data_IF_072066084714
#
_entry.id   IF_072066084714
#
_cell.length_a   1.000
_cell.length_b   1.000
_cell.length_c   1.000
_cell.angle_alpha   90.00
_cell.angle_beta   90.00
_cell.angle_gamma   90.00
#
_symmetry.space_group_name_H-M   'P 1'
#
loop_
_entity.id
_entity.type
_entity.pdbx_description
1 polymer ?
#
# COMPACT_ATOMS: atom_id res chain seq x y z
N UNK A 1 -95.45 11.08 -30.74
CA UNK A 1 -94.22 11.21 -31.20
C UNK A 1 -93.22 11.18 -30.03
N UNK A 2 -92.47 10.35 -29.63
CA UNK A 2 -91.56 10.34 -28.13
C UNK A 2 -89.60 10.80 -29.21
N UNK A 3 -89.55 11.71 -28.58
CA UNK A 3 -88.46 12.41 -28.59
C UNK A 3 -86.92 11.05 -28.13
N UNK A 4 -86.59 10.35 -28.72
CA UNK A 4 -85.66 9.44 -27.99
C UNK A 4 -83.86 10.22 -27.55
N UNK A 5 -83.34 10.42 -26.64
CA UNK A 5 -82.26 10.86 -26.69
C UNK A 5 -81.35 9.68 -26.33
N UNK A 6 -80.16 10.00 -27.24
CA UNK A 6 -79.27 9.34 -27.42
C UNK A 6 -77.97 10.14 -26.83
N UNK A 7 -77.90 9.39 -25.33
CA UNK A 7 -76.70 9.60 -24.41
C UNK A 7 -75.50 9.15 -24.93
N UNK A 8 -74.85 9.07 -25.32
CA UNK A 8 -72.97 8.89 -25.75
C UNK A 8 -72.66 9.02 -24.64
N UNK A 9 -72.11 7.86 -24.01
CA UNK A 9 -70.86 7.57 -23.15
C UNK A 9 -69.92 7.37 -23.49
N UNK A 10 -69.08 8.49 -23.33
CA UNK A 10 -67.43 8.50 -23.61
C UNK A 10 -66.91 7.79 -23.09
N UNK A 11 -66.54 6.88 -22.87
CA UNK A 11 -65.68 5.54 -22.05
C UNK A 11 -64.32 6.26 -22.36
N UNK A 12 -63.58 6.64 -21.65
CA UNK A 12 -62.11 7.21 -21.68
C UNK A 12 -61.14 5.89 -21.03
N UNK A 13 -60.72 4.93 -21.91
CA UNK A 13 -60.18 4.09 -21.12
C UNK A 13 -58.65 4.70 -21.03
N UNK A 14 -58.10 4.84 -19.40
CA UNK A 14 -57.20 5.05 -19.41
C UNK A 14 -55.89 4.20 -19.06
N UNK A 15 -55.46 3.81 -20.31
CA UNK A 15 -54.39 2.75 -20.04
C UNK A 15 -53.39 2.96 -19.47
N UNK A 16 -53.41 2.95 -18.12
CA UNK A 16 -51.95 3.17 -17.52
C UNK A 16 -50.73 1.99 -18.01
N UNK A 17 -49.98 2.44 -18.83
CA UNK A 17 -48.38 1.77 -19.24
C UNK A 17 -47.88 1.83 -17.99
N UNK A 18 -48.21 0.69 -17.26
CA UNK A 18 -46.89 0.39 -16.24
C UNK A 18 -45.21 0.03 -17.22
N UNK A 19 -44.49 0.86 -17.73
CA UNK A 19 -43.26 0.69 -18.06
C UNK A 19 -42.54 -0.07 -17.20
N UNK A 20 -41.68 -1.56 -17.61
CA UNK A 20 -41.13 -2.35 -16.41
C UNK A 20 -40.10 -0.96 -16.18
N UNK A 21 -39.57 -1.11 -15.23
CA UNK A 21 -38.18 -0.44 -14.65
C UNK A 21 -37.44 -1.57 -15.31
N UNK A 22 -36.71 -0.83 -16.43
CA UNK A 22 -35.97 -1.97 -16.76
C UNK A 22 -34.81 -2.09 -15.22
N UNK A 23 -34.71 -3.04 -14.57
CA UNK A 23 -33.57 -3.08 -14.30
C UNK A 23 -32.36 -3.23 -14.62
N UNK A 24 -31.49 -2.31 -14.58
CA UNK A 24 -29.70 -2.19 -15.06
C UNK A 24 -29.28 -3.87 -14.54
N UNK A 25 -28.87 -4.66 -15.21
CA UNK A 25 -28.35 -5.64 -15.35
C UNK A 25 -27.15 -5.83 -14.37
N UNK A 26 -26.86 -6.53 -13.43
CA UNK A 26 -25.93 -6.01 -12.74
C UNK A 26 -24.56 -6.70 -13.84
N UNK A 27 -23.65 -5.63 -13.51
CA UNK A 27 -22.29 -6.25 -14.69
C UNK A 27 -21.21 -6.02 -13.32
N UNK A 28 -21.52 -5.91 -11.87
CA UNK A 28 -20.64 -6.15 -11.35
C UNK A 28 -19.97 -7.32 -10.52
N UNK A 29 -18.80 -7.63 -10.41
CA UNK A 29 -18.52 -8.71 -9.73
C UNK A 29 -18.53 -9.14 -8.40
N UNK A 30 -18.18 -10.54 -7.67
CA UNK A 30 -18.18 -9.73 -5.65
C UNK A 30 -17.17 -9.39 -5.45
N UNK A 31 -17.48 -8.45 -4.71
CA UNK A 31 -16.20 -7.96 -3.76
C UNK A 31 -16.17 -7.98 -2.02
N UNK A 32 -14.90 -8.58 -1.88
CA UNK A 32 -14.82 -8.52 -0.63
C UNK A 32 -14.39 -7.31 0.22
N UNK A 33 -15.49 -7.20 1.40
CA UNK A 33 -16.02 -6.16 2.00
C UNK A 33 -14.85 -6.09 3.61
N UNK A 34 -15.33 -7.73 3.93
CA UNK A 34 -15.03 -7.99 5.71
C UNK A 34 -13.94 -9.14 5.43
N UNK A 35 -13.35 -9.28 6.48
CA UNK A 35 -13.02 -10.85 6.86
C UNK A 35 -12.27 -10.61 8.35
N UNK A 36 -12.54 -11.66 8.76
CA UNK A 36 -11.95 -12.02 10.58
C UNK A 36 -11.11 -13.62 10.38
N UNK A 37 -10.12 -13.57 10.82
CA UNK A 37 -9.95 -14.81 11.16
C UNK A 37 -10.14 -14.95 12.54
N UNK A 38 -10.84 -16.29 12.07
CA UNK A 38 -11.16 -17.19 13.53
C UNK A 38 -10.65 -17.50 14.78
N UNK A 39 -9.54 -18.69 13.64
CA UNK A 39 -8.33 -19.18 14.03
C UNK A 39 -6.81 -18.92 13.21
N UNK A 40 -5.85 -17.96 14.08
CA UNK A 40 -4.68 -17.33 13.24
C UNK A 40 -3.41 -18.60 13.17
N UNK A 41 -4.21 -19.44 14.25
CA UNK A 41 -3.02 -20.39 14.39
C UNK A 41 -3.41 -21.65 14.24
N UNK A 42 -2.58 -23.35 14.17
CA UNK A 42 -2.93 -24.41 14.53
C UNK A 42 -1.74 -25.21 14.68
N UNK A 43 -1.99 -26.41 15.67
CA UNK A 43 -1.34 -27.07 16.21
C UNK A 43 -1.22 -28.55 15.58
N UNK A 44 -0.58 -28.90 14.74
CA UNK A 44 -0.10 -30.56 14.44
C UNK A 44 0.39 -31.26 14.78
N UNK A 45 1.21 -30.74 16.08
CA UNK A 45 2.18 -31.79 16.69
C UNK A 45 1.32 -33.28 16.85
N UNK A 46 0.15 -33.35 17.01
CA UNK A 46 -0.62 -34.49 17.88
C UNK A 46 -1.89 -35.22 17.14
N UNK A 47 -1.75 -34.15 15.82
CA UNK A 47 -2.67 -34.61 14.79
C UNK A 47 -3.58 -33.64 13.87
N UNK A 48 -4.52 -33.74 13.16
CA UNK A 48 -4.78 -33.04 12.05
C UNK A 48 -5.44 -32.02 12.73
N UNK A 49 -4.75 -30.14 12.37
CA UNK A 49 -5.65 -28.77 12.82
C UNK A 49 -6.27 -28.08 11.67
N UNK A 50 -6.98 -26.98 12.64
CA UNK A 50 -8.36 -26.49 12.15
C UNK A 50 -7.94 -25.34 11.55
N UNK A 51 -8.25 -24.86 10.83
CA UNK A 51 -7.77 -23.05 10.95
C UNK A 51 -9.33 -22.50 10.14
N UNK A 52 -10.09 -21.45 10.30
CA UNK A 52 -11.29 -21.16 9.97
C UNK A 52 -10.91 -19.51 9.89
N UNK A 53 -11.86 -18.79 8.82
CA UNK A 53 -12.19 -17.74 8.74
C UNK A 53 -13.53 -17.30 8.40
N UNK A 54 -13.94 -16.22 8.92
CA UNK A 54 -15.35 -15.65 8.69
C UNK A 54 -15.50 -14.35 7.18
N UNK A 55 -15.73 -14.21 6.41
CA UNK A 55 -15.26 -13.37 5.23
C UNK A 55 -16.74 -12.87 4.57
N UNK A 56 -16.99 -11.89 4.13
CA UNK A 56 -18.13 -10.96 4.20
C UNK A 56 -18.12 -10.77 2.33
N UNK A 57 -18.63 -11.04 1.26
CA UNK A 57 -18.96 -10.17 -0.28
C UNK A 57 -19.98 -9.51 -0.64
N UNK A 58 -19.71 -8.78 -0.73
CA UNK A 58 -20.81 -7.50 -1.67
C UNK A 58 -20.75 -8.14 -3.01
N UNK A 59 -22.43 -8.13 -3.28
CA UNK A 59 -22.72 -8.26 -4.68
C UNK A 59 -24.38 -8.25 -4.77
N UNK A 60 -24.93 -7.63 -6.07
CA UNK A 60 -26.26 -6.93 -6.21
C UNK A 60 -27.11 -8.53 -6.80
N UNK A 61 -25.72 -9.24 -7.02
CA UNK A 61 -26.44 -10.57 -7.37
C UNK A 61 -26.53 -11.78 -6.54
N UNK A 62 -26.77 -13.17 -6.99
CA UNK A 62 -26.47 -13.72 -5.88
C UNK A 62 -24.87 -14.46 -6.09
N UNK A 63 -23.62 -14.70 -5.22
CA UNK A 63 -22.98 -15.30 -5.19
C UNK A 63 -22.90 -16.81 -5.27
N UNK A 64 -21.99 -17.10 -6.39
CA UNK A 64 -21.99 -18.25 -6.79
C UNK A 64 -21.08 -19.24 -5.31
N UNK A 65 -21.10 -20.44 -5.52
CA UNK A 65 -20.11 -21.17 -4.42
C UNK A 65 -18.72 -20.50 -4.11
N UNK A 66 -18.71 -19.84 -3.08
CA UNK A 66 -16.60 -19.63 -3.08
C UNK A 66 -15.95 -20.59 -2.90
N UNK A 67 -15.03 -20.39 -3.31
CA UNK A 67 -13.75 -21.74 -3.42
C UNK A 67 -13.02 -21.12 -2.16
N UNK A 68 -11.99 -21.56 -1.49
CA UNK A 68 -11.16 -21.47 -1.00
C UNK A 68 -10.66 -22.38 -0.18
N UNK A 69 -9.03 -22.29 0.12
CA UNK A 69 -8.11 -23.37 0.74
C UNK A 69 -6.75 -22.66 1.73
N UNK A 70 -6.35 -23.13 1.97
CA UNK A 70 -5.14 -23.15 3.07
C UNK A 70 -3.61 -22.92 2.16
N UNK A 71 -2.78 -22.75 1.73
CA UNK A 71 -1.27 -23.11 1.17
C UNK A 71 -0.10 -22.71 1.97
N UNK A 72 0.79 -23.28 2.12
CA UNK A 72 1.74 -23.25 2.92
C UNK A 72 3.15 -22.13 1.69
N UNK A 73 3.26 -21.16 2.64
CA UNK A 73 4.34 -20.21 1.64
C UNK A 73 5.58 -20.64 1.46
N UNK A 74 6.01 -21.94 2.02
CA UNK A 74 7.41 -22.10 2.14
C UNK A 74 7.76 -23.45 0.96
N UNK A 75 6.38 -24.10 0.86
CA UNK A 75 6.21 -25.49 -0.01
C UNK A 75 4.90 -25.34 -0.33
N UNK A 76 4.75 -26.23 -1.43
CA UNK A 76 3.83 -26.29 -2.49
C UNK A 76 2.40 -27.13 -1.98
N UNK A 77 2.67 -27.28 -0.89
CA UNK A 77 1.22 -27.70 0.68
C UNK A 77 0.41 -26.93 0.53
N UNK A 78 -0.66 -28.00 -0.28
CA UNK A 78 -2.15 -27.40 0.66
C UNK A 78 -2.98 -27.73 1.09
N UNK A 79 -4.29 -27.21 1.28
CA UNK A 79 -5.49 -28.35 2.56
C UNK A 79 -6.03 -28.41 1.17
N UNK A 80 -7.39 -29.54 1.27
CA UNK A 80 -8.13 -29.67 0.44
C UNK A 80 -9.27 -28.10 0.36
N UNK A 81 -9.51 -28.33 -0.72
CA UNK A 81 -10.78 -26.98 -0.72
C UNK A 81 -11.78 -27.09 0.19
N UNK A 82 -11.64 -25.98 0.66
CA UNK A 82 -12.77 -24.81 1.99
C UNK A 82 -13.99 -24.85 1.33
N UNK A 83 -15.07 -25.60 1.50
CA UNK A 83 -16.56 -24.62 1.09
C UNK A 83 -17.22 -23.92 1.86
N UNK A 84 -17.18 -22.68 1.92
CA UNK A 84 -17.53 -21.89 2.64
C UNK A 84 -18.60 -21.96 2.70
N UNK A 85 -19.45 -22.16 4.12
CA UNK A 85 -21.10 -21.76 4.18
C UNK A 85 -21.27 -20.53 4.52
N UNK A 86 -22.53 -20.39 3.59
CA UNK A 86 -23.44 -19.03 3.91
C UNK A 86 -24.18 -18.59 5.50
N UNK A 87 -23.61 -17.49 6.39
CA UNK A 87 -24.23 -17.44 7.53
C UNK A 87 -25.04 -16.66 7.83
N UNK A 88 -25.41 -15.74 6.74
CA UNK A 88 -25.90 -14.60 7.20
C UNK A 88 -26.02 -13.92 5.68
N UNK A 89 -27.23 -13.20 5.00
CA UNK A 89 -27.52 -12.21 3.88
C UNK A 89 -28.26 -11.01 4.29
N UNK A 90 -27.43 -9.97 4.14
CA UNK A 90 -28.21 -8.50 4.45
C UNK A 90 -27.65 -7.66 3.39
N UNK A 91 -29.27 -7.51 2.88
CA UNK A 91 -29.08 -6.82 1.24
C UNK A 91 -27.97 -7.91 0.88
N UNK A 92 -27.31 -6.46 -0.35
CA UNK A 92 -26.43 -7.32 -0.98
C UNK A 92 -24.66 -7.93 -0.66
N UNK A 93 -24.81 -8.11 1.07
CA UNK A 93 -24.07 -8.71 1.74
C UNK A 93 -24.59 -10.10 1.79
N UNK A 94 -23.20 -11.01 1.59
CA UNK A 94 -23.21 -12.05 2.20
C UNK A 94 -22.02 -12.79 3.05
N UNK A 95 -22.36 -13.34 4.27
CA UNK A 95 -21.13 -13.60 5.01
C UNK A 95 -21.10 -15.20 4.97
N UNK A 96 -19.85 -15.36 4.85
CA UNK A 96 -19.33 -17.07 4.93
C UNK A 96 -18.31 -17.04 5.71
N UNK A 97 -18.46 -18.84 6.79
CA UNK A 97 -17.16 -19.27 6.96
C UNK A 97 -16.74 -20.02 6.30
N UNK A 98 -15.40 -20.06 6.27
CA UNK A 98 -14.77 -21.09 5.95
C UNK A 98 -14.02 -22.30 6.85
N UNK A 99 -13.95 -23.41 6.96
CA UNK A 99 -12.96 -24.12 7.55
C UNK A 99 -11.98 -24.99 6.84
N UNK A 100 -10.70 -25.04 7.04
CA UNK A 100 -9.77 -26.11 6.13
C UNK A 100 -8.95 -26.68 7.00
N UNK A 101 -8.70 -27.69 6.81
CA UNK A 101 -7.95 -28.57 7.68
C UNK A 101 -6.49 -29.03 7.14
N UNK A 102 -5.66 -28.98 7.79
CA UNK A 102 -4.15 -28.76 7.57
C UNK A 102 -3.78 -30.30 8.42
N UNK A 103 -3.85 -31.26 7.46
CA UNK A 103 -3.26 -33.00 8.19
C UNK A 103 -1.44 -32.65 8.85
N UNK A 104 -1.90 -33.76 9.75
CA UNK A 104 -0.77 -34.14 10.46
C UNK A 104 0.66 -34.67 9.83
N UNK A 105 1.65 -34.05 9.62
CA UNK A 105 2.74 -34.83 8.93
C UNK A 105 3.17 -33.45 7.85
N UNK A 106 2.12 -32.46 7.40
CA UNK A 106 2.26 -30.90 6.82
C UNK A 106 3.51 -30.49 7.13
N UNK A 107 3.82 -29.61 6.04
CA UNK A 107 5.19 -28.53 6.84
C UNK A 107 4.42 -27.38 7.80
N UNK A 108 5.06 -27.24 8.85
CA UNK A 108 4.84 -26.08 9.75
C UNK A 108 5.15 -24.70 9.00
N UNK A 109 5.15 -23.82 9.56
CA UNK A 109 5.29 -22.31 9.34
C UNK A 109 4.16 -21.42 8.65
N UNK A 110 4.54 -20.68 7.89
CA UNK A 110 3.37 -19.46 7.52
C UNK A 110 2.67 -20.26 6.42
N UNK A 111 1.42 -20.12 6.91
CA UNK A 111 0.06 -20.57 5.47
C UNK A 111 -0.08 -19.24 5.03
N UNK A 112 -0.57 -18.90 4.50
CA UNK A 112 -1.81 -18.15 3.54
C UNK A 112 -3.25 -18.69 3.35
N UNK A 113 -4.42 -18.23 3.56
CA UNK A 113 -5.89 -18.42 2.96
C UNK A 113 -5.87 -17.43 1.54
N UNK A 114 -6.56 -18.64 0.86
CA UNK A 114 -6.56 -18.82 -0.84
C UNK A 114 -8.15 -18.38 -1.25
N UNK A 115 -8.62 -17.56 -1.93
CA UNK A 115 -9.77 -18.00 -2.32
C UNK A 115 -9.79 -17.40 -3.44
N UNK A 116 -10.41 -18.50 -4.25
CA UNK A 116 -10.55 -18.68 -5.91
C UNK A 116 -11.09 -17.24 -6.49
N UNK A 117 -10.94 -17.29 -7.98
CA UNK A 117 -11.96 -16.25 -8.43
C UNK A 117 -13.49 -16.45 -8.24
N UNK A 118 -13.72 -15.06 -8.08
CA UNK A 118 -15.32 -15.10 -6.98
C UNK A 118 -16.31 -14.95 -8.25
N UNK A 119 -17.33 -15.80 -8.16
CA UNK A 119 -18.78 -15.58 -9.54
C UNK A 119 -19.63 -14.96 -8.70
N UNK A 120 -20.55 -14.06 -9.15
CA UNK A 120 -22.33 -14.10 -9.17
C UNK A 120 -22.58 -15.27 -9.96
N UNK A 121 -24.15 -15.51 -9.45
CA UNK A 121 -25.26 -15.95 -10.35
C UNK A 121 -25.50 -15.89 -12.09
N UNK A 122 -25.04 -14.47 -12.52
CA UNK A 122 -25.21 -13.98 -13.72
C UNK A 122 -24.17 -13.83 -14.37
N UNK A 123 -22.68 -14.29 -13.73
CA UNK A 123 -21.48 -14.73 -14.59
C UNK A 123 -20.55 -13.93 -14.22
N UNK A 124 -20.48 -12.97 -13.77
CA UNK A 124 -19.66 -11.65 -13.76
C UNK A 124 -18.98 -12.76 -12.53
N UNK A 125 -17.31 -11.96 -12.79
CA UNK A 125 -16.53 -12.59 -11.87
C UNK A 125 -15.27 -11.60 -11.66
N UNK A 126 -14.67 -11.84 -10.25
CA UNK A 126 -13.20 -11.00 -10.09
C UNK A 126 -11.87 -11.88 -9.78
N UNK A 127 -11.00 -11.29 -9.99
CA UNK A 127 -9.52 -12.18 -10.29
C UNK A 127 -9.30 -13.08 -9.07
N UNK A 128 -10.45 -13.04 -7.39
CA UNK A 128 -9.44 -13.31 -6.54
C UNK A 128 -9.01 -12.24 -5.90
N UNK A 129 -8.04 -12.42 -4.84
CA UNK A 129 -7.39 -11.67 -3.85
C UNK A 129 -6.23 -11.94 -3.99
N UNK A 130 -5.12 -11.20 -4.56
CA UNK A 130 -3.42 -11.67 -4.24
C UNK A 130 -3.19 -11.29 -5.17
N UNK A 131 -1.67 -11.55 -6.02
CA UNK A 131 -1.14 -11.83 -6.87
C UNK A 131 -1.28 -13.59 -6.93
N UNK A 132 -2.07 -14.15 -7.69
CA UNK A 132 -2.38 -15.49 -7.95
C UNK A 132 -3.54 -15.71 -6.80
N UNK A 133 -4.19 -14.89 -6.73
CA UNK A 133 -5.66 -15.19 -5.51
C UNK A 133 -5.43 -15.27 -4.51
N UNK A 134 -4.33 -15.09 -3.99
CA UNK A 134 -4.52 -15.47 -2.32
C UNK A 134 -4.24 -13.81 -1.57
N UNK A 135 -5.08 -14.21 -0.45
CA UNK A 135 -5.00 -13.29 0.56
C UNK A 135 -3.80 -12.70 1.33
N UNK A 136 -3.71 -11.43 1.96
CA UNK A 136 -2.30 -11.58 2.33
C UNK A 136 -3.01 -11.96 4.11
N UNK A 137 -3.93 -13.15 4.34
CA UNK A 137 -3.65 -13.50 5.25
C UNK A 137 -2.84 -14.49 6.06
N UNK A 138 -1.90 -14.18 6.72
CA UNK A 138 -0.97 -15.29 7.46
C UNK A 138 -1.79 -15.99 8.59
N UNK A 139 -1.58 -17.34 8.46
CA UNK A 139 -2.04 -18.41 9.14
C UNK A 139 -0.67 -18.76 9.62
N UNK A 140 -0.61 -19.36 11.00
CA UNK A 140 0.66 -19.93 11.56
C UNK A 140 0.44 -21.85 11.82
N UNK A 141 1.24 -22.56 10.88
CA UNK A 141 0.88 -23.91 11.34
C UNK A 141 2.06 -24.61 12.66
N UNK A 142 1.64 -24.76 13.22
CA UNK A 142 2.57 -25.72 14.23
C UNK A 142 3.14 -26.77 14.34
N UNK A 143 4.09 -27.25 14.73
CA UNK A 143 4.53 -28.95 14.94
C UNK A 143 5.46 -29.32 16.13
N UNK A 144 5.88 -29.87 16.39
CA UNK A 144 6.78 -30.57 17.75
C UNK A 144 8.49 -29.36 17.88
N UNK A 145 8.34 -28.99 16.13
CA UNK A 145 9.35 -28.49 15.54
C UNK A 145 9.66 -27.05 15.67
N UNK A 146 8.59 -26.67 15.00
CA UNK A 146 7.91 -25.58 14.94
C UNK A 146 6.84 -24.69 15.79
N UNK A 147 7.37 -24.39 16.86
CA UNK A 147 6.79 -23.73 18.32
C UNK A 147 6.11 -22.06 18.04
N UNK A 148 5.22 -22.14 18.73
CA UNK A 148 5.28 -20.43 18.85
C UNK A 148 6.57 -19.29 19.25
N UNK A 149 7.05 -20.13 20.23
CA UNK A 149 8.00 -19.46 21.09
C UNK A 149 9.48 -19.53 20.09
N UNK A 150 9.95 -20.57 19.38
CA UNK A 150 10.78 -20.36 17.81
C UNK A 150 10.04 -19.58 17.13
N UNK A 151 9.19 -19.36 16.86
CA UNK A 151 8.20 -18.44 15.71
C UNK A 151 8.63 -17.11 15.98
N UNK A 152 8.36 -17.00 17.52
CA UNK A 152 8.01 -15.25 18.04
C UNK A 152 10.19 -14.80 18.49
N UNK A 153 10.97 -15.84 18.57
CA UNK A 153 12.20 -15.84 19.07
C UNK A 153 12.44 -15.16 17.78
N UNK A 154 12.36 -16.07 16.47
CA UNK A 154 12.98 -15.84 14.95
C UNK A 154 12.45 -14.41 14.51
N UNK A 155 11.35 -13.90 14.91
CA UNK A 155 10.73 -12.95 14.21
C UNK A 155 11.58 -11.52 15.20
N UNK A 156 11.50 -11.60 16.49
CA UNK A 156 12.86 -11.06 16.93
C UNK A 156 13.90 -10.47 16.43
N UNK A 157 14.41 -11.72 16.54
CA UNK A 157 15.51 -11.63 15.23
C UNK A 157 16.21 -11.16 14.23
N UNK A 158 14.95 -11.08 13.40
CA UNK A 158 14.44 -10.63 11.89
C UNK A 158 14.67 -9.02 12.15
N UNK A 159 13.74 -8.60 13.58
CA UNK A 159 12.81 -7.18 13.44
C UNK A 159 14.65 -6.56 14.19
N UNK A 160 15.37 -7.44 15.03
CA UNK A 160 16.58 -6.59 15.39
C UNK A 160 18.14 -6.16 13.94
N UNK A 161 17.90 -7.46 13.48
CA UNK A 161 18.72 -6.88 12.11
C UNK A 161 18.17 -5.71 11.11
N UNK A 162 16.95 -5.54 10.88
CA UNK A 162 16.14 -4.72 9.96
C UNK A 162 16.56 -3.53 11.10
N UNK A 163 16.05 -3.42 12.30
CA UNK A 163 16.52 -2.20 12.91
C UNK A 163 18.34 -1.94 12.89
N UNK A 164 19.17 -2.66 12.95
CA UNK A 164 20.99 -2.29 13.07
C UNK A 164 21.01 -1.93 11.25
N UNK A 165 20.24 -2.56 10.59
CA UNK A 165 20.79 -2.60 8.92
C UNK A 165 20.16 -1.00 8.82
N UNK A 166 19.05 -0.49 9.46
CA UNK A 166 18.19 1.27 9.43
C UNK A 166 19.20 2.31 9.64
N UNK A 167 19.70 1.91 11.12
CA UNK A 167 20.58 2.36 11.94
C UNK A 167 21.65 2.82 11.37
N UNK A 168 22.58 1.51 10.73
CA UNK A 168 23.77 2.09 9.90
C UNK A 168 23.79 2.77 9.00
N UNK A 169 22.59 2.46 7.78
CA UNK A 169 21.91 3.54 6.69
C UNK A 169 22.02 5.11 7.31
N UNK A 170 21.47 4.91 8.23
CA UNK A 170 20.89 6.59 8.89
C UNK A 170 22.24 7.07 9.13
N UNK A 171 23.37 6.64 9.84
CA UNK A 171 24.88 6.86 10.43
C UNK A 171 25.69 7.11 9.29
N UNK A 172 25.38 6.38 8.05
CA UNK A 172 26.19 6.52 6.85
C UNK A 172 25.31 7.88 6.55
N UNK A 173 24.13 8.36 6.07
CA UNK A 173 23.80 9.47 5.65
C UNK A 173 24.12 10.37 5.94
N UNK A 174 24.10 10.85 7.91
CA UNK A 174 24.68 11.82 8.13
C UNK A 174 26.04 11.94 8.16
N UNK A 175 26.78 10.99 8.50
CA UNK A 175 28.43 10.96 7.52
C UNK A 175 28.51 12.04 6.23
N UNK A 176 28.00 11.26 5.13
CA UNK A 176 28.05 11.73 3.72
C UNK A 176 27.37 13.02 4.11
N UNK A 177 26.24 13.91 4.60
CA UNK A 177 25.92 14.80 4.84
C UNK A 177 26.53 16.00 5.32
N UNK A 178 27.22 15.84 6.43
CA UNK A 178 28.67 16.31 7.38
C UNK A 178 29.65 16.72 6.14
N UNK A 179 30.21 15.05 5.52
CA UNK A 179 31.70 15.76 4.57
C UNK A 179 30.87 16.55 3.98
N UNK A 180 29.63 16.58 2.85
CA UNK A 180 29.07 17.65 2.07
C UNK A 180 29.41 19.17 2.67
N UNK A 181 28.43 19.40 3.74
CA UNK A 181 28.54 20.47 4.29
C UNK A 181 30.56 21.12 4.59
N UNK A 182 31.00 20.35 4.76
CA UNK A 182 32.60 20.54 5.26
C UNK A 182 32.95 20.85 3.65
N UNK A 183 32.83 20.36 2.32
CA UNK A 183 33.35 20.50 0.85
C UNK A 183 33.05 22.13 0.79
N UNK A 184 31.76 22.20 1.32
CA UNK A 184 30.54 23.34 0.63
C UNK A 184 31.26 24.49 1.50
N UNK A 185 31.71 24.14 2.83
CA UNK A 185 32.34 25.79 3.62
C UNK A 185 33.96 26.00 3.00
N UNK A 186 34.71 24.56 2.59
CA UNK A 186 36.15 24.97 1.97
C UNK A 186 35.65 25.88 0.57
N UNK A 187 35.03 25.46 -0.50
CA UNK A 187 34.58 25.73 -1.35
C UNK A 187 34.88 27.30 -1.41
N UNK A 188 33.09 27.84 -0.32
CA UNK A 188 33.06 29.33 0.05
C UNK A 188 33.88 30.08 0.44
N UNK A 189 35.20 28.82 1.19
CA UNK A 189 36.30 30.33 1.78
C UNK A 189 37.13 30.36 0.70
N UNK A 190 37.48 29.49 -0.24
CA UNK A 190 38.74 29.40 -1.46
C UNK A 190 38.05 30.67 -2.54
N UNK A 191 36.69 30.99 -2.33
CA UNK A 191 35.67 31.13 -2.96
C UNK A 191 35.96 32.93 -2.59
N UNK A 192 36.14 33.42 -1.79
CA UNK A 192 35.94 34.39 -0.60
C UNK A 192 37.94 35.06 -0.99
N UNK A 193 38.39 34.20 -0.68
CA UNK A 193 39.85 34.39 -0.53
C UNK A 193 40.15 34.84 -1.89
N UNK A 194 39.94 33.85 -3.36
CA UNK A 194 40.02 34.94 -4.85
C UNK A 194 39.74 36.15 -4.37
N UNK A 195 38.60 36.11 -4.15
CA UNK A 195 37.49 37.62 -4.43
C UNK A 195 38.84 38.95 -3.74
N UNK A 196 38.84 38.36 -2.26
CA UNK A 196 39.61 39.33 -1.76
C UNK A 196 41.36 39.65 -2.15
N UNK A 197 41.39 38.81 -2.86
CA UNK A 197 43.05 39.06 -3.47
C UNK A 197 42.79 39.53 -4.95
N UNK A 198 41.36 39.63 -5.37
CA UNK A 198 41.63 40.80 -6.71
C UNK A 198 40.73 41.89 -6.26
N UNK A 199 40.52 42.75 -5.30
CA UNK A 199 40.05 43.60 -4.95
C UNK A 199 40.85 44.72 -5.12
N UNK A 200 40.43 45.70 -5.77
CA UNK A 200 40.92 46.63 -6.18
C UNK A 200 41.17 47.70 -5.11
N UNK A 201 42.23 48.37 -4.47
CA UNK A 201 42.10 49.64 -3.98
C UNK A 201 42.44 50.45 -4.29
N UNK A 202 42.08 51.85 -4.03
CA UNK A 202 42.31 53.39 -4.52
C UNK A 202 43.33 54.10 -3.42
N UNK A 203 45.00 54.45 -3.88
CA UNK A 203 45.19 55.53 -2.81
C UNK A 203 45.32 56.81 -3.74
N UNK A 204 45.92 57.77 -2.66
CA UNK A 204 46.01 58.90 -3.48
C UNK A 204 47.34 59.19 -2.86
N UNK A 205 48.13 59.75 -3.87
CA UNK A 205 49.69 60.06 -3.94
C UNK A 205 49.68 61.57 -4.94
N UNK A 206 50.27 62.23 -3.70
CA UNK A 206 50.69 63.36 -3.71
C UNK A 206 51.97 63.72 -4.14
N UNK A 207 52.39 65.17 -4.93
CA UNK A 207 53.54 65.29 -5.16
C UNK A 207 53.37 67.19 -5.36
N UNK A 208 54.02 67.83 -4.17
CA UNK A 208 53.62 69.30 -4.19
C UNK A 208 52.01 69.61 -3.73
N UNK A 209 51.72 70.35 -4.92
CA UNK A 209 50.31 70.86 -5.34
C UNK A 209 49.59 69.63 -5.90
N UNK A 210 50.22 69.03 -6.38
CA UNK A 210 49.79 67.78 -7.45
C UNK A 210 49.23 66.85 -6.59
N UNK A 211 48.16 66.30 -7.22
CA UNK A 211 47.43 64.76 -6.65
C UNK A 211 46.93 63.99 -7.81
N UNK A 212 47.29 62.80 -7.42
CA UNK A 212 46.24 61.49 -8.44
C UNK A 212 46.21 60.54 -7.58
N UNK A 213 45.39 59.96 -8.21
CA UNK A 213 44.46 58.79 -7.59
C UNK A 213 44.83 57.59 -8.47
N UNK A 214 45.60 55.95 -7.74
CA UNK A 214 45.67 54.87 -8.45
C UNK A 214 44.88 54.00 -8.07
N UNK A 215 44.50 53.35 -8.74
CA UNK A 215 43.74 51.88 -8.76
C UNK A 215 43.82 50.73 -8.93
N UNK A 216 44.35 50.09 -8.28
CA UNK A 216 45.30 48.73 -8.74
C UNK A 216 44.96 47.58 -7.35
N UNK A 217 45.41 46.45 -7.51
CA UNK A 217 44.87 45.50 -6.90
C UNK A 217 46.28 45.73 -5.42
N UNK A 218 47.51 45.73 -5.72
CA UNK A 218 48.54 46.82 -4.82
C UNK A 218 48.79 47.90 -5.40
N UNK A 219 48.21 48.74 -5.43
CA UNK A 219 48.48 50.20 -5.41
C UNK A 219 49.91 50.92 -4.88
N UNK A 220 50.74 51.30 -5.83
CA UNK A 220 51.62 51.85 -5.13
C UNK A 220 52.23 53.58 -5.89
N UNK A 221 52.41 54.10 -4.99
CA UNK A 221 53.02 55.49 -5.79
C UNK A 221 54.08 55.36 -6.92
N UNK A 222 53.62 56.53 -7.46
CA UNK A 222 54.74 56.73 -8.86
C UNK A 222 56.23 57.14 -8.20
N UNK A 223 57.24 57.10 -8.94
CA UNK A 223 58.63 58.15 -8.63
C UNK A 223 58.28 59.33 -8.42
N UNK A 224 58.28 59.50 -7.16
CA UNK A 224 58.19 61.28 -6.84
C UNK A 224 57.23 61.37 -6.04
N UNK A 225 56.15 60.54 -5.99
CA UNK A 225 54.78 61.08 -5.22
C UNK A 225 55.18 59.90 -3.74
N UNK A 226 54.14 60.63 -3.11
CA UNK A 226 53.72 60.06 -1.85
C UNK A 226 52.55 59.78 -1.80
N UNK A 227 52.27 58.69 -0.55
CA UNK A 227 51.01 58.29 -0.04
C UNK A 227 50.19 59.26 0.99
N UNK A 228 49.12 59.64 0.51
CA UNK A 228 48.17 60.76 1.32
C UNK A 228 48.10 60.07 2.51
#
# INVERSE_FOLDING_TARGET
MKRLSLRIFLLVAFTLSVTPSAFAADTSAPVLVDWKLIDSKTDISKGDGVLRIQFSLSDESDISDPLSNVGSTTTTQQTGFAFPKLISKVGNVSTYTAEATVKFGQAPGVWRWLLFPLRDAIGNSSQGFGPGGSWPINVWVYDKDFTETKRLADEAAAAKVIADAKAAADLKAKQEAEAKAAADLLAKQEVAAKLAATKKTTITCIKGKLTKKITAIKPTCPAGYKKK
#
